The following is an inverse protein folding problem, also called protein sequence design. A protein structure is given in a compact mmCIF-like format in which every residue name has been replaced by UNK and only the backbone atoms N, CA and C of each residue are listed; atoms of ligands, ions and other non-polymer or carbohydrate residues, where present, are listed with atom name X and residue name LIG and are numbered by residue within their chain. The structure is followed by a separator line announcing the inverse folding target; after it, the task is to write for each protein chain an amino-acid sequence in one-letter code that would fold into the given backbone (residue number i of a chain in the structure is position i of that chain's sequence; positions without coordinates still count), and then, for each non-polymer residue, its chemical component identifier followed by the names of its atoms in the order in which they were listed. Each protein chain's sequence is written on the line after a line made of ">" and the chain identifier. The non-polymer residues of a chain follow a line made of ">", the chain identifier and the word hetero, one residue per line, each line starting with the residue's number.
data_IF_607758840421
#
_entry.id   IF_607758840421
#
_cell.length_a   1.000
_cell.length_b   1.000
_cell.length_c   1.000
_cell.angle_alpha   90.00
_cell.angle_beta   90.00
_cell.angle_gamma   90.00
#
_symmetry.space_group_name_H-M   'P 1'
#
loop_
_entity.id
_entity.type
_entity.pdbx_description
1 polymer ?
#
# COMPACT_ATOMS: atom_id res chain seq x y z
N UNK A 1 9.43 23.59 29.95
CA UNK A 1 9.48 22.52 29.63
C UNK A 1 10.59 22.45 28.49
N UNK A 2 11.78 21.36 29.03
CA UNK A 2 12.72 21.01 28.07
C UNK A 2 12.29 20.43 27.12
N UNK A 3 12.96 20.76 26.37
CA UNK A 3 13.21 20.18 24.69
C UNK A 3 12.44 18.59 24.34
N UNK A 4 11.05 18.52 23.59
CA UNK A 4 11.07 17.30 23.08
C UNK A 4 11.63 17.20 22.03
N UNK A 5 12.71 16.03 22.06
CA UNK A 5 13.23 15.58 20.93
C UNK A 5 11.98 14.86 20.09
N UNK A 6 11.45 15.16 19.11
CA UNK A 6 9.87 14.56 18.06
C UNK A 6 11.25 13.65 17.46
N UNK A 7 10.08 12.05 17.02
CA UNK A 7 11.12 11.17 17.27
C UNK A 7 11.99 10.39 16.13
N UNK A 8 13.09 9.88 15.73
CA UNK A 8 13.55 8.79 15.11
C UNK A 8 12.23 8.04 14.63
N UNK A 9 12.07 8.19 13.26
CA UNK A 9 11.23 8.22 12.41
C UNK A 9 11.02 6.69 11.81
N UNK A 10 11.82 5.88 11.62
CA UNK A 10 12.45 4.62 11.35
C UNK A 10 12.87 3.80 12.38
N UNK A 11 11.99 2.19 12.42
CA UNK A 11 12.22 1.31 13.55
C UNK A 11 14.06 1.12 12.88
N UNK A 12 14.33 0.87 12.04
CA UNK A 12 15.88 0.77 11.47
C UNK A 12 17.12 1.84 12.29
N UNK A 13 16.42 3.13 13.15
CA UNK A 13 17.50 4.02 13.64
C UNK A 13 17.73 3.63 15.24
N UNK A 14 16.42 2.82 15.52
CA UNK A 14 16.44 1.91 17.05
C UNK A 14 17.80 0.74 17.05
N UNK A 15 18.14 0.64 18.41
CA UNK A 15 18.48 -0.45 18.84
C UNK A 15 17.42 -1.72 19.19
N UNK A 16 17.88 -3.27 19.25
CA UNK A 16 16.81 -4.19 18.50
C UNK A 16 15.76 -3.59 20.50
N UNK A 17 16.49 -3.99 21.33
CA UNK A 17 15.54 -3.80 22.18
C UNK A 17 15.18 -2.81 22.38
N UNK A 18 14.83 -1.45 21.95
CA UNK A 18 14.11 -0.58 21.60
C UNK A 18 12.85 -1.05 20.67
N UNK A 19 13.13 -1.29 19.61
CA UNK A 19 12.59 -1.89 18.74
C UNK A 19 11.44 -3.09 19.23
N UNK A 20 12.19 -4.29 20.34
CA UNK A 20 11.46 -5.11 20.41
C UNK A 20 10.63 -4.00 21.77
N UNK A 21 10.71 -3.29 22.39
CA UNK A 21 9.96 -2.83 23.13
C UNK A 21 8.77 -2.37 22.51
N UNK A 22 8.74 -1.23 21.30
CA UNK A 22 8.12 -0.19 20.29
C UNK A 22 7.29 -1.26 20.12
N UNK A 23 7.34 -2.45 19.24
CA UNK A 23 6.74 -3.66 19.40
C UNK A 23 5.83 -4.50 19.62
N UNK A 24 6.03 -4.43 20.99
CA UNK A 24 5.37 -5.19 22.01
C UNK A 24 4.35 -3.91 22.74
N UNK A 25 4.56 -3.01 22.83
CA UNK A 25 4.01 -1.81 23.07
C UNK A 25 2.56 -0.49 22.88
N UNK A 26 2.87 -0.86 21.76
CA UNK A 26 2.27 0.18 20.82
C UNK A 26 1.50 -1.00 19.70
N UNK A 27 0.34 -0.07 19.25
CA UNK A 27 -0.94 -0.07 18.45
C UNK A 27 -0.27 -0.26 16.85
N UNK A 28 -0.35 -1.46 16.29
CA UNK A 28 0.12 -1.67 15.18
C UNK A 28 -1.07 -1.41 13.53
N UNK A 29 -0.71 -0.72 13.09
CA UNK A 29 -2.12 -0.88 11.94
C UNK A 29 -1.19 -0.85 10.47
N UNK A 30 -1.57 -1.98 9.95
CA UNK A 30 -1.13 -1.82 8.75
C UNK A 30 -2.39 -1.41 7.67
N UNK A 31 -2.09 -0.36 6.65
CA UNK A 31 -2.80 0.00 5.46
C UNK A 31 -2.31 -0.71 4.46
N UNK A 32 -3.34 -1.85 3.66
CA UNK A 32 -3.02 -2.60 2.49
C UNK A 32 -4.22 -1.59 1.28
N UNK A 33 -3.63 -1.72 0.17
CA UNK A 33 -4.36 -1.65 -0.94
C UNK A 33 -3.84 -2.25 -2.25
N UNK A 34 -4.63 -2.65 -3.20
CA UNK A 34 -4.69 -3.41 -4.01
C UNK A 34 -3.64 -2.98 -5.14
N UNK A 35 -2.35 -4.31 -5.26
CA UNK A 35 -1.30 -3.78 -6.04
C UNK A 35 -1.18 -2.99 -7.54
N UNK A 36 -2.77 -3.94 -8.05
CA UNK A 36 -2.45 -2.56 -9.53
C UNK A 36 -2.67 -1.01 -9.39
N UNK A 37 -3.82 -1.01 -8.47
CA UNK A 37 -4.03 0.51 -7.93
C UNK A 37 -2.86 1.14 -7.05
N UNK A 38 -2.19 0.50 -6.76
CA UNK A 38 -0.65 1.19 -6.03
C UNK A 38 0.15 1.38 -7.23
N UNK A 39 0.31 0.42 -8.55
CA UNK A 39 0.72 0.87 -9.21
C UNK A 39 0.27 1.96 -10.56
N UNK A 40 -0.59 2.20 -10.70
CA UNK A 40 -1.32 3.01 -11.18
C UNK A 40 -0.97 4.47 -10.63
N UNK A 41 -0.95 4.63 -9.23
CA UNK A 41 -1.08 5.88 -8.39
C UNK A 41 0.60 5.94 -8.29
N UNK A 42 1.69 5.31 -8.55
CA UNK A 42 3.06 5.64 -8.76
C UNK A 42 3.17 6.07 -10.19
N UNK A 43 2.49 5.82 -10.68
CA UNK A 43 2.65 5.95 -12.48
C UNK A 43 2.19 7.27 -12.39
N UNK A 44 1.20 7.80 -12.10
CA UNK A 44 0.33 9.06 -11.99
C UNK A 44 1.14 10.10 -11.17
N UNK A 45 1.66 9.67 -9.87
CA UNK A 45 2.40 10.73 -8.95
C UNK A 45 3.57 10.67 -10.06
N UNK A 46 4.34 10.02 -10.37
CA UNK A 46 5.95 9.62 -11.13
C UNK A 46 5.46 10.76 -12.17
N UNK A 47 4.70 10.40 -12.97
CA UNK A 47 4.29 10.80 -14.81
C UNK A 47 3.67 12.00 -15.02
N UNK A 48 4.06 13.34 -14.08
CA UNK A 48 3.32 14.54 -14.54
C UNK A 48 3.80 15.00 -16.03
N UNK A 49 5.14 14.88 -16.54
CA UNK A 49 6.43 14.97 -17.04
C UNK A 49 7.07 14.04 -18.10
N UNK A 50 6.41 12.96 -18.13
CA UNK A 50 7.52 11.90 -18.88
C UNK A 50 5.63 11.42 -20.16
N UNK A 51 6.16 11.38 -21.19
CA UNK A 51 5.27 10.85 -22.36
C UNK A 51 5.47 8.45 -22.63
N UNK A 52 5.98 8.46 -21.39
CA UNK A 52 5.51 7.07 -21.83
C UNK A 52 4.02 6.49 -21.19
N UNK A 53 4.47 4.89 -21.65
CA UNK A 53 3.18 4.84 -21.17
C UNK A 53 3.10 3.63 -20.33
N UNK A 54 1.69 3.25 -19.70
CA UNK A 54 1.71 2.43 -18.94
C UNK A 54 2.31 1.03 -18.82
N UNK A 55 2.69 0.35 -19.79
CA UNK A 55 2.88 -0.98 -20.68
C UNK A 55 4.12 -0.46 -20.57
N UNK A 56 4.59 0.66 -20.93
CA UNK A 56 6.35 0.84 -20.42
C UNK A 56 7.13 0.84 -18.74
N UNK A 57 5.74 1.50 -18.23
CA UNK A 57 6.34 1.66 -16.88
C UNK A 57 6.25 0.14 -16.55
N UNK A 58 5.19 -0.54 -16.50
CA UNK A 58 5.13 -1.79 -16.03
C UNK A 58 6.32 -2.96 -16.52
N UNK A 59 7.02 -2.98 -17.24
CA UNK A 59 7.98 -3.74 -18.16
C UNK A 59 9.36 -2.78 -17.08
N UNK A 60 9.13 -1.97 -16.96
CA UNK A 60 10.65 -1.15 -16.11
C UNK A 60 10.53 -1.91 -14.59
N UNK A 61 9.06 -1.84 -14.10
CA UNK A 61 8.89 -2.46 -12.60
C UNK A 61 9.18 -3.71 -12.66
N UNK A 62 8.79 -5.12 -13.58
CA UNK A 62 9.20 -5.83 -13.96
C UNK A 62 10.67 -6.48 -14.00
N UNK A 63 11.17 -5.27 -14.94
CA UNK A 63 12.52 -5.90 -15.35
C UNK A 63 13.43 -5.35 -13.91
N UNK A 64 13.51 -4.72 -13.13
CA UNK A 64 13.72 -4.02 -11.78
C UNK A 64 13.78 -5.46 -10.83
N UNK A 65 12.75 -6.29 -10.72
CA UNK A 65 12.42 -7.54 -10.29
C UNK A 65 12.21 -7.28 -8.91
N UNK A 66 12.02 -8.06 -7.59
CA UNK A 66 11.66 -7.91 -7.00
C UNK A 66 12.82 -7.25 -5.75
N UNK A 67 14.16 -7.18 -6.26
CA UNK A 67 15.21 -7.32 -5.04
C UNK A 67 16.11 -5.40 -5.72
N UNK A 68 15.61 -4.97 -6.36
CA UNK A 68 15.88 -3.54 -6.47
C UNK A 68 14.40 -2.71 -7.09
N UNK A 69 13.28 -3.04 -6.76
CA UNK A 69 12.34 -2.65 -6.28
C UNK A 69 12.27 -1.57 -5.39
N UNK A 70 11.61 -0.03 -5.80
CA UNK A 70 11.27 0.96 -5.46
C UNK A 70 9.97 0.62 -4.53
N UNK A 71 10.09 1.26 -2.87
CA UNK A 71 9.08 1.20 -2.24
C UNK A 71 8.09 1.74 -2.09
N UNK A 72 7.49 2.35 -3.71
CA UNK A 72 6.16 2.74 -4.22
C UNK A 72 5.88 1.41 -5.00
N UNK A 73 6.26 0.20 -5.51
CA UNK A 73 5.90 -0.91 -6.19
C UNK A 73 6.22 -2.06 -5.86
N UNK A 74 6.98 -2.11 -4.30
CA UNK A 74 7.55 -3.55 -3.78
C UNK A 74 6.29 -4.27 -3.27
N UNK A 75 6.14 -5.51 -3.44
CA UNK A 75 5.08 -6.11 -2.56
C UNK A 75 5.06 -5.96 -1.50
N UNK A 76 3.73 -5.63 -0.86
CA UNK A 76 3.59 -4.98 0.92
C UNK A 76 4.03 -6.67 1.97
N UNK A 77 3.94 -8.05 1.35
CA UNK A 77 4.13 -8.51 2.01
C UNK A 77 5.92 -8.99 2.31
N UNK A 78 6.17 -8.05 1.34
CA UNK A 78 7.55 -8.04 1.47
C UNK A 78 8.09 -7.20 2.50
N UNK A 79 7.36 -5.61 2.09
CA UNK A 79 7.58 -4.83 3.23
C UNK A 79 7.34 -4.47 4.16
N UNK A 80 6.33 -5.31 4.34
CA UNK A 80 5.58 -5.31 5.78
C UNK A 80 5.68 -6.42 6.93
N UNK A 81 6.56 -7.23 5.92
CA UNK A 81 6.58 -8.76 6.68
C UNK A 81 5.40 -9.27 7.54
N UNK A 82 4.09 -9.64 7.48
CA UNK A 82 3.35 -9.62 8.15
C UNK A 82 3.26 -11.04 8.75
N UNK A 83 4.32 -11.79 8.68
CA UNK A 83 4.40 -13.24 8.97
C UNK A 83 5.83 -12.79 10.02
N UNK A 84 6.21 -11.78 10.29
CA UNK A 84 7.07 -11.52 11.44
C UNK A 84 6.70 -10.48 12.05
N UNK A 85 5.77 -10.00 11.64
CA UNK A 85 5.35 -8.30 12.84
C UNK A 85 3.84 -8.64 13.02
N UNK A 86 3.14 -8.90 14.29
CA UNK A 86 2.03 -9.38 14.45
C UNK A 86 0.82 -7.78 14.38
N UNK A 87 0.27 -7.69 13.56
CA UNK A 87 -0.33 -6.34 13.22
C UNK A 87 -1.57 -6.38 13.83
N UNK A 88 -2.22 -5.56 14.90
CA UNK A 88 -3.22 -5.66 15.88
C UNK A 88 -4.61 -5.53 14.46
N UNK A 89 -4.47 -4.65 13.74
CA UNK A 89 -5.31 -4.13 12.24
C UNK A 89 -4.89 -4.58 11.28
N UNK A 90 -5.39 -4.50 10.18
CA UNK A 90 -5.26 -4.67 8.72
C UNK A 90 -6.39 -3.70 7.70
N UNK A 91 -5.88 -2.86 7.75
CA UNK A 91 -7.15 -1.93 6.57
C UNK A 91 -7.20 -1.91 5.44
N UNK A 92 -7.85 -1.80 4.90
CA UNK A 92 -7.92 -1.73 3.31
C UNK A 92 -8.31 -0.66 2.69
N UNK A 93 -7.01 -0.13 1.86
CA UNK A 93 -7.55 1.53 1.13
C UNK A 93 -9.03 1.02 0.05
N UNK A 94 -9.91 2.08 0.21
CA UNK A 94 -11.21 2.33 -0.62
C UNK A 94 -12.62 1.56 0.07
N UNK A 95 -11.98 1.45 1.59
CA UNK A 95 -13.50 1.06 2.81
C UNK A 95 -13.75 2.23 3.58
N UNK A 96 -13.68 3.72 3.14
CA UNK A 96 -13.40 4.88 4.04
C UNK A 96 -14.47 5.73 3.97
N UNK A 97 -15.64 5.75 4.68
CA UNK A 97 -15.53 6.61 5.87
C UNK A 97 -16.00 6.24 7.29
N UNK A 98 -17.26 5.35 7.27
CA UNK A 98 -17.91 4.94 8.31
C UNK A 98 -17.31 4.14 8.75
N UNK A 99 -16.47 2.99 8.19
CA UNK A 99 -15.71 2.41 9.07
C UNK A 99 -13.95 2.46 9.95
N UNK A 100 -13.93 2.94 9.18
CA UNK A 100 -12.46 4.24 9.64
C UNK A 100 -13.42 4.70 11.26
N UNK A 101 -13.63 5.13 11.09
CA UNK A 101 -14.48 5.91 12.29
C UNK A 101 -14.67 5.23 13.50
N UNK A 102 -14.88 4.25 13.04
CA UNK A 102 -15.42 2.95 14.36
C UNK A 102 -13.85 2.34 14.59
N UNK A 103 -13.43 2.30 13.94
CA UNK A 103 -11.87 1.40 14.49
C UNK A 103 -10.78 2.48 15.10
N UNK A 104 -11.09 4.15 14.55
CA UNK A 104 -10.32 5.01 15.50
C UNK A 104 -10.93 4.93 16.76
N UNK A 105 -11.87 5.28 16.85
CA UNK A 105 -12.58 4.86 17.95
C UNK A 105 -12.10 3.88 18.75
N UNK A 106 -12.09 2.81 18.60
CA UNK A 106 -12.34 1.44 19.06
C UNK A 106 -10.34 1.01 19.85
N UNK A 107 -8.97 1.69 18.93
CA UNK A 107 -7.92 1.89 19.22
C UNK A 107 -7.51 3.28 20.47
N UNK A 108 -8.78 3.94 20.71
CA UNK A 108 -8.24 4.79 21.49
C UNK A 108 -8.37 6.25 21.02
N UNK A 109 -8.10 6.53 19.60
CA UNK A 109 -7.57 7.99 18.82
C UNK A 109 -8.82 8.88 19.72
N UNK A 110 -8.54 10.49 19.89
CA UNK A 110 -9.83 10.94 19.83
C UNK A 110 -10.42 11.10 18.93
N UNK A 111 -11.85 11.13 18.69
CA UNK A 111 -12.45 11.46 17.85
C UNK A 111 -12.34 12.60 16.89
N UNK A 112 -11.38 13.56 17.18
CA UNK A 112 -10.91 15.24 16.86
C UNK A 112 -9.33 14.79 16.19
N UNK A 113 -9.22 13.35 16.14
CA UNK A 113 -7.82 13.18 15.17
C UNK A 113 -8.56 13.18 13.68
N UNK A 114 -7.67 14.37 12.88
CA UNK A 114 -7.91 15.22 11.77
C UNK A 114 -7.53 13.77 10.80
N UNK A 115 -8.33 13.16 10.50
CA UNK A 115 -8.60 12.03 9.67
C UNK A 115 -7.85 12.70 8.16
N UNK A 116 -6.76 11.82 7.59
CA UNK A 116 -6.54 12.20 6.07
C UNK A 116 -7.81 11.89 5.34
N UNK A 117 -8.24 12.83 4.72
CA UNK A 117 -9.84 12.83 4.01
C UNK A 117 -9.22 12.22 2.94
N UNK A 118 -9.51 10.85 2.81
CA UNK A 118 -9.73 9.84 1.71
C UNK A 118 -11.08 10.44 1.04
N UNK A 119 -10.99 11.04 -0.02
CA UNK A 119 -12.14 11.94 -0.98
C UNK A 119 -12.26 11.04 -1.75
N UNK A 120 -12.75 9.55 -1.44
CA UNK A 120 -12.54 8.33 -1.83
C UNK A 120 -14.19 8.32 -3.18
N UNK A 121 -14.83 8.50 -2.35
CA UNK A 121 -16.19 8.34 -3.37
C UNK A 121 -16.77 8.04 -4.67
N UNK A 122 -16.09 10.04 -5.59
CA UNK A 122 -15.65 10.22 -6.96
C UNK A 122 -15.14 8.83 -7.29
N UNK A 123 -13.52 8.80 -6.15
CA UNK A 123 -12.08 8.67 -7.01
C UNK A 123 -11.93 6.81 -7.37
N UNK A 124 -13.50 6.37 -6.51
CA UNK A 124 -13.61 4.81 -6.81
C UNK A 124 -13.86 4.69 -8.22
N UNK A 125 -15.19 4.79 -8.34
CA UNK A 125 -15.86 5.21 -10.02
C UNK A 125 -14.21 5.70 -11.06
N UNK A 126 -13.43 6.40 -10.78
CA UNK A 126 -12.41 7.10 -11.22
C UNK A 126 -11.14 6.37 -11.78
N UNK A 127 -10.83 5.18 -10.65
CA UNK A 127 -9.95 3.93 -10.51
C UNK A 127 -10.55 3.06 -10.92
N UNK A 128 -11.69 2.52 -10.91
CA UNK A 128 -11.93 1.17 -12.12
C UNK A 128 -11.88 1.45 -13.29
N UNK A 129 -12.51 2.59 -14.33
CA UNK A 129 -12.24 2.97 -15.91
C UNK A 129 -11.12 3.03 -15.88
N UNK A 130 -10.25 3.94 -14.75
CA UNK A 130 -8.30 4.04 -14.78
C UNK A 130 -8.02 2.58 -15.07
N UNK A 131 -8.47 1.34 -14.22
CA UNK A 131 -8.10 0.22 -13.61
C UNK A 131 -8.27 -0.66 -15.32
N UNK A 132 -9.49 -0.69 -15.96
CA UNK A 132 -9.70 -1.42 -16.91
C UNK A 132 -8.40 -0.75 -17.94
N UNK A 133 -8.88 0.58 -18.39
CA UNK A 133 -8.29 1.23 -19.14
C UNK A 133 -6.51 1.07 -19.17
N UNK A 134 -5.93 1.31 -18.33
CA UNK A 134 -4.43 0.74 -17.76
C UNK A 134 -3.99 -0.68 -18.03
N UNK A 135 -4.79 -1.61 -17.82
CA UNK A 135 -5.16 -3.12 -17.84
C UNK A 135 -5.16 -3.59 -18.89
N UNK A 136 -5.59 -2.61 -19.84
CA UNK A 136 -5.99 -2.69 -21.38
C UNK A 136 -5.02 -2.55 -22.05
N UNK A 137 -4.05 -1.53 -21.89
CA UNK A 137 -2.78 -1.57 -22.30
C UNK A 137 -1.57 -2.47 -22.26
N UNK A 138 -1.57 -3.73 -21.20
CA UNK A 138 -0.99 -4.60 -20.92
C UNK A 138 -1.48 -5.86 -21.72
N UNK A 139 -0.01 -6.22 -22.44
CA UNK A 139 0.39 -7.56 -22.96
C UNK A 139 -0.18 -8.90 -22.05
N UNK A 140 -0.88 -10.39 -23.01
CA UNK A 140 -1.24 -11.37 -21.95
C UNK A 140 0.19 -11.34 -21.17
N UNK A 141 1.00 -11.48 -21.45
CA UNK A 141 2.79 -11.85 -21.18
C UNK A 141 2.56 -10.87 -19.68
N UNK A 142 2.59 -9.58 -19.66
CA UNK A 142 2.57 -8.55 -18.58
C UNK A 142 1.75 -8.65 -17.53
N UNK A 143 0.70 -8.94 -17.94
CA UNK A 143 -0.67 -9.26 -16.93
C UNK A 143 -0.19 -10.63 -15.89
N UNK A 144 0.46 -11.71 -16.64
CA UNK A 144 0.79 -12.73 -16.16
C UNK A 144 1.81 -12.63 -15.61
N UNK A 145 2.90 -12.08 -15.83
CA UNK A 145 4.41 -11.37 -14.55
C UNK A 145 3.59 -10.37 -13.70
N UNK A 146 2.69 -10.01 -13.89
CA UNK A 146 2.42 -9.05 -12.72
C UNK A 146 1.39 -9.05 -11.43
N UNK A 147 0.90 -10.93 -11.90
CA UNK A 147 -0.07 -11.83 -10.99
C UNK A 147 1.20 -12.37 -10.33
N UNK A 148 1.87 -12.90 -10.95
CA UNK A 148 3.15 -13.91 -10.08
C UNK A 148 4.06 -12.60 -9.40
N UNK A 149 4.55 -11.84 -9.79
CA UNK A 149 5.22 -10.38 -9.51
C UNK A 149 4.49 -10.68 -7.55
N UNK A 150 3.50 -10.28 -7.91
CA UNK A 150 2.40 -9.65 -6.72
C UNK A 150 1.84 -10.99 -5.52
N UNK A 151 1.91 -12.19 -6.48
CA UNK A 151 1.48 -13.59 -6.21
C UNK A 151 1.03 -13.34 -4.33
N UNK A 152 2.25 -13.66 -3.47
CA UNK A 152 2.12 -13.05 -1.98
C UNK A 152 0.93 -12.11 -1.59
N UNK A 153 0.81 -11.09 -2.13
CA UNK A 153 0.02 -10.00 -1.56
C UNK A 153 -1.32 -10.39 -1.86
N UNK A 154 -1.52 -11.02 -3.00
CA UNK A 154 -2.97 -11.58 -3.69
C UNK A 154 -3.46 -12.88 -2.88
N UNK A 155 -2.34 -13.58 -2.32
CA UNK A 155 -2.31 -14.96 -1.47
C UNK A 155 -2.62 -14.14 0.46
N UNK A 156 -2.27 -13.16 0.70
CA UNK A 156 -2.01 -12.59 2.16
C UNK A 156 -3.21 -11.82 2.55
N UNK A 157 -3.85 -11.30 1.49
CA UNK A 157 -5.00 -10.28 1.45
C UNK A 157 -6.03 -9.59 0.52
N UNK A 158 -7.11 -9.98 0.69
CA UNK A 158 -8.91 -10.08 0.42
C UNK A 158 -8.73 -9.26 -0.96
N UNK A 159 -8.32 -9.25 -1.72
CA UNK A 159 -8.29 -8.15 -3.15
C UNK A 159 -9.04 -9.27 -3.95
N UNK A 160 -10.63 -8.72 -3.51
CA UNK A 160 -12.04 -9.35 -4.45
C UNK A 160 -12.17 -8.70 -5.65
N UNK A 161 -11.58 -7.70 -6.47
CA UNK A 161 -11.54 -6.37 -7.16
C UNK A 161 -10.76 -6.41 -7.94
N UNK A 162 -8.91 -7.09 -7.71
CA UNK A 162 -7.78 -7.11 -8.44
C UNK A 162 -8.20 -7.63 -9.48
N UNK A 163 -7.31 -6.81 -10.45
CA UNK A 163 -7.34 -7.11 -11.81
C UNK A 163 -6.05 -8.02 -12.11
N UNK A 164 -5.15 -8.65 -11.08
CA UNK A 164 -4.42 -9.41 -11.20
C UNK A 164 -4.77 -10.81 -10.24
N UNK A 165 -5.61 -11.11 -9.76
CA UNK A 165 -5.97 -12.68 -9.38
C UNK A 165 -6.89 -13.12 -10.56
N UNK A 166 -5.94 -14.12 -10.95
CA UNK A 166 -6.64 -15.04 -12.13
C UNK A 166 -8.53 -15.78 -12.07
#
# INVERSE_FOLDING_TARGET
>A
YPRRHTPKTQLSEFNLTEIEAMLGSSTKVLFVRDPFQRLISTFMQGMKDSSTSFSSFVQNVLDSGQHNASVDWKPLVSLCRPCLVQYDYVVMFGFLRQELGHLLQQIGLPTNTILPEFTDTQVQWTYSWLSEQMFSELSPQQKKQLSHFYHWDLAAFPFSSSFLTD
#
